data_IF_249945824217
#
_entry.id   IF_249945824217
#
_cell.length_a   1.000
_cell.length_b   1.000
_cell.length_c   1.000
_cell.angle_alpha   90.00
_cell.angle_beta   90.00
_cell.angle_gamma   90.00
#
_symmetry.space_group_name_H-M   'P 1'
#
loop_
_entity.id
_entity.type
_entity.pdbx_description
1 polymer ?
#
# COMPACT_ATOMS: atom_id res chain seq x y z
N UNK A 1 -2.44 34.71 -5.60
CA UNK A 1 -2.03 33.15 -4.27
C UNK A 1 -3.70 32.88 -3.81
N UNK A 2 -4.46 31.75 -3.94
CA UNK A 2 -5.49 31.40 -3.47
C UNK A 2 -5.19 30.77 -2.09
N UNK A 3 -5.27 32.13 -0.77
CA UNK A 3 -5.38 31.60 0.27
C UNK A 3 -6.65 31.25 0.79
N UNK A 4 -6.54 29.12 0.81
CA UNK A 4 -7.93 29.03 1.05
C UNK A 4 -8.26 29.50 2.95
N UNK A 5 -9.09 29.49 3.50
CA UNK A 5 -9.10 30.32 4.71
C UNK A 5 -8.96 28.76 5.50
N UNK A 6 -8.01 28.84 6.68
CA UNK A 6 -8.01 27.89 7.42
C UNK A 6 -8.81 26.75 8.20
N UNK A 7 -9.20 25.97 7.02
CA UNK A 7 -10.49 25.00 7.50
C UNK A 7 -10.21 24.59 9.14
N UNK A 8 -10.93 24.93 9.98
CA UNK A 8 -11.05 24.47 11.54
C UNK A 8 -11.40 23.31 11.53
N UNK A 9 -10.04 22.47 11.51
CA UNK A 9 -9.88 20.97 11.53
C UNK A 9 -9.56 20.61 13.00
N UNK A 10 -10.82 20.64 13.88
CA UNK A 10 -10.72 20.29 15.10
C UNK A 10 -11.17 19.20 15.48
N UNK A 11 -11.16 18.16 14.32
CA UNK A 11 -12.00 16.82 14.54
C UNK A 11 -11.03 16.20 15.29
N UNK A 12 -10.36 15.48 15.93
CA UNK A 12 -9.71 13.93 16.51
C UNK A 12 -8.85 13.57 14.98
N UNK A 13 -9.84 12.81 14.16
CA UNK A 13 -8.81 12.23 13.16
C UNK A 13 -8.32 14.06 11.84
N UNK A 14 -8.69 14.46 11.83
CA UNK A 14 -7.81 15.78 11.48
C UNK A 14 -6.35 15.85 12.13
N UNK A 15 -6.67 16.32 13.37
CA UNK A 15 -4.93 15.95 14.44
C UNK A 15 -4.48 14.86 13.84
N UNK A 16 -4.63 13.35 13.91
CA UNK A 16 -4.28 12.54 13.52
C UNK A 16 -3.58 12.66 12.14
N UNK A 17 -4.31 12.94 11.31
CA UNK A 17 -4.19 13.50 9.52
C UNK A 17 -2.60 14.68 9.51
N UNK A 18 -2.64 15.88 10.24
CA UNK A 18 -1.60 16.56 10.40
C UNK A 18 -0.24 15.92 11.24
N UNK A 19 -0.57 15.08 12.07
CA UNK A 19 0.57 14.71 13.09
C UNK A 19 0.85 13.46 11.73
N UNK A 20 0.67 12.54 11.44
CA UNK A 20 1.04 11.79 10.03
C UNK A 20 1.76 12.06 9.11
N UNK A 21 1.05 13.30 8.38
CA UNK A 21 1.96 14.00 7.66
C UNK A 21 3.07 15.23 8.29
N UNK A 22 2.84 15.33 9.66
CA UNK A 22 4.75 16.22 9.70
C UNK A 22 5.17 14.96 10.23
N UNK A 23 5.11 13.19 9.80
CA UNK A 23 6.25 12.87 10.22
C UNK A 23 6.74 12.58 8.74
N UNK A 24 6.55 13.20 7.43
CA UNK A 24 7.19 12.51 6.32
C UNK A 24 8.37 12.75 6.11
N UNK A 25 8.90 11.99 5.48
CA UNK A 25 10.73 12.27 4.86
C UNK A 25 10.51 12.61 3.63
N UNK A 26 11.98 13.24 3.90
CA UNK A 26 12.80 13.40 2.00
C UNK A 26 13.85 12.23 1.89
N UNK A 27 13.85 11.52 0.79
CA UNK A 27 14.83 10.33 0.59
C UNK A 27 16.27 11.65 0.26
N UNK A 28 16.96 10.86 0.06
CA UNK A 28 18.55 11.13 -0.14
C UNK A 28 18.52 12.02 -1.81
N UNK A 29 17.83 11.91 -2.74
CA UNK A 29 17.36 12.25 -3.70
C UNK A 29 16.26 13.44 -3.82
N UNK A 30 15.45 13.83 -2.72
CA UNK A 30 14.46 15.02 -2.30
C UNK A 30 13.08 14.78 -2.23
N UNK A 31 12.85 13.55 -3.07
CA UNK A 31 12.01 13.00 -2.93
C UNK A 31 10.80 13.08 -1.15
N UNK A 32 9.89 13.19 -1.44
CA UNK A 32 8.68 12.85 -0.35
C UNK A 32 8.70 11.69 -0.23
N UNK A 33 9.03 11.02 1.19
CA UNK A 33 8.57 9.34 1.71
C UNK A 33 7.58 9.99 2.39
N UNK A 34 6.33 9.68 2.18
CA UNK A 34 5.08 9.83 3.86
C UNK A 34 4.74 8.32 3.44
N UNK A 35 4.27 8.08 4.38
CA UNK A 35 3.88 6.77 5.40
C UNK A 35 2.04 6.64 5.25
N UNK A 36 2.09 5.35 4.05
CA UNK A 36 0.64 5.28 3.50
C UNK A 36 -0.33 5.51 5.02
N UNK A 37 -1.27 6.41 5.02
CA UNK A 37 -2.19 6.26 6.97
C UNK A 37 -2.95 5.00 6.84
N UNK A 38 -3.26 4.38 7.49
CA UNK A 38 -4.02 3.30 7.76
C UNK A 38 -5.23 4.18 8.84
N UNK A 39 -6.52 3.85 8.95
CA UNK A 39 -7.60 4.42 9.87
C UNK A 39 -6.82 3.49 10.74
N UNK A 40 -7.03 4.33 12.17
CA UNK A 40 -6.79 3.38 13.68
C UNK A 40 -7.87 2.38 13.20
N UNK A 41 -9.22 2.62 13.23
CA UNK A 41 -10.07 1.19 12.91
C UNK A 41 -10.22 0.56 11.87
N UNK A 42 -8.90 0.77 11.10
CA UNK A 42 -9.15 0.20 9.74
C UNK A 42 -9.77 -1.52 9.80
N UNK A 43 -8.39 -2.13 10.52
CA UNK A 43 -8.38 -3.50 10.89
C UNK A 43 -9.98 -3.94 11.37
N UNK A 44 -10.71 -3.28 12.49
CA UNK A 44 -12.37 -3.53 12.49
C UNK A 44 -13.13 -3.29 11.38
N UNK A 45 -12.44 -2.12 10.79
CA UNK A 45 -13.70 -1.76 9.70
C UNK A 45 -13.93 -3.11 8.66
N UNK A 46 -12.40 -3.47 8.26
CA UNK A 46 -12.19 -4.34 7.37
C UNK A 46 -12.64 -5.66 7.75
N UNK A 47 -12.83 -6.36 8.82
CA UNK A 47 -13.69 -7.34 9.20
C UNK A 47 -12.51 -8.38 8.51
N UNK A 48 -13.50 -9.55 8.52
CA UNK A 48 -12.47 -10.86 8.05
C UNK A 48 -12.92 -10.87 6.50
N UNK A 49 -11.92 -10.13 5.78
CA UNK A 49 -12.32 -10.03 4.15
C UNK A 49 -11.52 -11.17 3.83
N UNK A 50 -10.48 -12.16 4.09
CA UNK A 50 -9.56 -12.54 3.73
C UNK A 50 -10.08 -14.19 2.34
N UNK A 51 -11.13 -14.75 2.63
CA UNK A 51 -11.30 -15.60 1.81
C UNK A 51 -11.91 -14.77 0.91
N UNK A 52 -12.38 -13.98 0.72
CA UNK A 52 -13.34 -12.84 -0.75
C UNK A 52 -12.17 -12.28 -1.00
N UNK A 53 -11.02 -12.14 -0.82
CA UNK A 53 -9.48 -11.47 -1.25
C UNK A 53 -9.08 -12.81 -1.59
N UNK A 54 -8.86 -13.72 -1.01
CA UNK A 54 -8.07 -14.90 -1.72
C UNK A 54 -8.89 -15.24 -3.08
N UNK A 55 -10.09 -15.46 -3.12
CA UNK A 55 -11.21 -15.83 -4.16
C UNK A 55 -10.55 -15.16 -5.12
N UNK A 56 -11.17 -13.78 -4.72
CA UNK A 56 -10.66 -12.76 -6.26
C UNK A 56 -9.44 -12.96 -6.54
N UNK A 57 -8.36 -12.73 -5.86
CA UNK A 57 -6.86 -13.43 -5.93
C UNK A 57 -6.73 -14.44 -6.99
N UNK A 58 -6.95 -15.35 -6.68
CA UNK A 58 -7.29 -16.63 -7.43
C UNK A 58 -8.67 -17.01 -8.33
N UNK A 59 -9.29 -15.88 -8.68
CA UNK A 59 -9.83 -15.84 -10.37
C UNK A 59 -9.00 -14.80 -11.04
N UNK A 60 -8.43 -14.13 -10.95
CA UNK A 60 -7.69 -12.88 -10.87
C UNK A 60 -6.51 -14.09 -11.69
N UNK A 61 -5.89 -14.56 -11.37
CA UNK A 61 -4.84 -15.55 -11.91
C UNK A 61 -5.24 -16.56 -12.76
N UNK A 62 -6.24 -17.32 -12.64
CA UNK A 62 -6.78 -17.87 -13.47
C UNK A 62 -7.60 -17.40 -14.87
N UNK A 63 -7.65 -16.05 -14.81
CA UNK A 63 -8.24 -15.12 -16.23
C UNK A 63 -6.93 -14.54 -16.90
N UNK A 64 -5.92 -14.38 -16.35
CA UNK A 64 -4.37 -14.15 -16.95
C UNK A 64 -4.16 -15.30 -17.62
N UNK A 65 -4.14 -16.68 -16.97
CA UNK A 65 -3.45 -17.84 -17.01
C UNK A 65 -4.00 -18.33 -18.54
N UNK A 66 -5.55 -18.33 -18.78
CA UNK A 66 -6.43 -18.03 -19.68
C UNK A 66 -6.54 -17.65 -21.05
N UNK A 67 -5.30 -16.36 -20.50
CA UNK A 67 -5.23 -15.03 -21.85
C UNK A 67 -3.64 -15.71 -22.14
N UNK A 68 -3.48 -16.20 -23.03
CA UNK A 68 -1.74 -16.51 -22.82
C UNK A 68 -0.31 -14.95 -23.24
N UNK A 69 -1.46 -14.56 -23.78
CA UNK A 69 -0.65 -12.82 -24.26
C UNK A 69 -0.58 -12.50 -23.17
N UNK A 70 -1.75 -11.71 -22.68
CA UNK A 70 -1.87 -10.96 -21.08
C UNK A 70 -0.50 -11.65 -20.35
N UNK A 71 -0.91 -13.04 -19.83
CA UNK A 71 0.16 -13.78 -18.91
C UNK A 71 1.54 -13.24 -20.06
N UNK A 72 2.33 -13.51 -20.69
CA UNK A 72 3.00 -13.01 -21.01
C UNK A 72 3.40 -11.62 -20.62
N UNK A 73 3.23 -10.68 -21.28
CA UNK A 73 3.00 -8.67 -21.04
C UNK A 73 2.75 -9.02 -19.12
N UNK A 74 1.86 -9.40 -18.37
CA UNK A 74 2.01 -9.61 -17.01
C UNK A 74 3.59 -9.87 -16.25
N UNK A 75 3.78 -10.94 -16.79
CA UNK A 75 5.39 -11.51 -16.11
C UNK A 75 6.39 -10.65 -16.61
N UNK A 76 6.38 -10.51 -17.89
CA UNK A 76 7.83 -9.36 -18.14
C UNK A 76 7.03 -7.86 -17.18
N UNK A 77 6.50 -7.58 -16.98
CA UNK A 77 6.15 -6.75 -16.53
C UNK A 77 6.42 -6.20 -14.50
N UNK A 78 6.25 -7.43 -14.07
CA UNK A 78 6.38 -7.91 -12.71
C UNK A 78 8.24 -7.75 -13.23
N UNK A 79 8.32 -8.62 -13.66
CA UNK A 79 10.54 -8.99 -13.56
C UNK A 79 10.65 -7.23 -13.77
N UNK A 80 10.75 -6.97 -14.64
CA UNK A 80 11.40 -5.18 -14.92
C UNK A 80 10.73 -4.73 -13.46
N UNK A 81 9.71 -4.72 -13.14
CA UNK A 81 9.25 -3.95 -12.08
C UNK A 81 10.11 -4.45 -10.66
N UNK A 82 10.53 -5.46 -10.12
CA UNK A 82 11.37 -6.35 -9.62
C UNK A 82 12.73 -5.92 -9.60
N UNK A 83 13.55 -5.62 -10.87
CA UNK A 83 14.70 -5.08 -11.86
C UNK A 83 14.61 -3.95 -11.36
N UNK A 84 13.88 -2.73 -11.27
CA UNK A 84 13.97 -1.51 -11.14
C UNK A 84 14.24 -0.90 -9.78
N UNK A 85 13.58 -2.14 -8.67
CA UNK A 85 13.80 -2.43 -7.34
C UNK A 85 12.36 -1.85 -6.62
N UNK A 86 11.64 -1.72 -7.78
CA UNK A 86 10.05 -1.75 -7.06
C UNK A 86 9.34 -2.89 -6.10
N UNK A 87 9.63 -3.50 -6.43
CA UNK A 87 9.07 -4.55 -5.91
C UNK A 87 10.49 -5.53 -5.53
N UNK A 88 10.06 -6.11 -4.28
CA UNK A 88 10.75 -7.44 -3.86
C UNK A 88 10.05 -9.15 -3.67
N UNK A 89 10.58 -10.23 -3.65
CA UNK A 89 9.52 -11.15 -3.37
C UNK A 89 10.30 -11.14 -2.05
N UNK A 90 9.33 -11.40 -0.56
CA UNK A 90 9.09 -11.52 0.43
C UNK A 90 9.47 -13.74 0.69
N UNK A 91 10.64 -13.60 1.92
CA UNK A 91 10.96 -14.66 2.21
C UNK A 91 9.81 -15.19 2.89
N UNK A 92 9.56 -16.48 3.32
CA UNK A 92 8.53 -17.53 4.02
C UNK A 92 8.22 -16.84 5.15
N UNK A 93 9.12 -16.52 5.98
CA UNK A 93 9.35 -16.08 7.75
C UNK A 93 8.84 -14.85 7.80
N UNK A 94 9.23 -13.89 6.91
CA UNK A 94 8.55 -12.79 6.70
C UNK A 94 7.01 -12.74 6.31
N UNK A 95 6.21 -13.34 5.80
CA UNK A 95 4.80 -14.01 5.72
C UNK A 95 4.48 -13.99 7.04
N UNK A 96 4.56 -14.62 7.79
CA UNK A 96 4.33 -15.15 9.42
C UNK A 96 4.52 -13.93 10.78
N UNK A 97 5.51 -13.33 9.98
CA UNK A 97 6.45 -12.45 11.21
C UNK A 97 5.14 -11.34 11.23
N UNK A 98 4.73 -10.95 12.72
CA UNK A 98 3.39 -9.61 13.10
C UNK A 98 4.25 -8.56 12.59
N UNK A 99 3.68 -7.93 11.57
CA UNK A 99 4.57 -6.68 10.83
C UNK A 99 4.86 -5.71 11.76
N UNK A 100 5.99 -6.07 11.82
CA UNK A 100 7.20 -5.09 12.86
C UNK A 100 7.11 -3.68 12.01
N UNK A 101 6.12 -2.76 12.48
CA UNK A 101 5.89 -1.87 11.84
C UNK A 101 6.85 -0.82 12.65
N UNK A 102 8.60 -0.69 11.96
CA UNK A 102 9.27 -0.23 12.68
C UNK A 102 8.91 1.07 12.20
N UNK A 103 9.45 1.77 13.65
CA UNK A 103 8.89 3.29 13.92
C UNK A 103 9.03 3.99 13.19
#
# INVERSE_FOLDING_TARGET
MEDIPPAQRSSPTDRHCEQMFAQHQRDNTGRYVVRLPVKPDAARMLGTNEASARATLRNLHRRIDRQSELAKEYRLFMDTYEQMGHMRRLQPSEIDAPESHSN
#
